data_IF_462638779200
#
_entry.id   IF_462638779200
#
_cell.length_a   1.000
_cell.length_b   1.000
_cell.length_c   1.000
_cell.angle_alpha   90.00
_cell.angle_beta   90.00
_cell.angle_gamma   90.00
#
_symmetry.space_group_name_H-M   'P 1'
#
loop_
_entity.id
_entity.type
_entity.pdbx_description
1 polymer ?
#
# COMPACT_ATOMS: atom_id res chain seq x y z
N UNK A 1 22.52 -14.00 -18.23
CA UNK A 1 22.21 -13.58 -16.86
C UNK A 1 21.12 -12.61 -17.63
N UNK A 2 19.47 -12.59 -17.39
CA UNK A 2 19.08 -11.44 -17.81
C UNK A 2 19.46 -9.98 -16.43
N UNK A 3 19.19 -8.63 -17.02
CA UNK A 3 19.53 -7.98 -16.31
C UNK A 3 18.55 -7.64 -15.78
N UNK A 4 17.71 -7.67 -14.85
CA UNK A 4 16.64 -7.05 -13.75
C UNK A 4 16.75 -5.69 -14.16
N UNK A 5 15.93 -4.94 -14.93
CA UNK A 5 15.29 -2.79 -14.39
C UNK A 5 14.47 -3.24 -14.15
N UNK A 6 14.62 -2.62 -12.45
CA UNK A 6 13.72 -3.05 -11.88
C UNK A 6 13.40 -1.19 -11.74
N UNK A 7 14.07 -0.29 -12.32
CA UNK A 7 13.33 1.08 -12.14
C UNK A 7 12.17 1.10 -13.02
N UNK A 8 11.61 0.13 -13.69
CA UNK A 8 10.30 0.33 -14.57
C UNK A 8 9.14 -0.90 -13.81
N UNK A 9 9.65 -1.37 -12.71
CA UNK A 9 8.54 -1.88 -11.39
C UNK A 9 7.91 -0.96 -10.56
N UNK A 10 6.84 -1.09 -10.63
CA UNK A 10 5.81 -0.17 -9.75
C UNK A 10 4.98 -1.21 -8.63
N UNK A 11 5.18 -0.91 -7.30
CA UNK A 11 4.75 -2.25 -6.31
C UNK A 11 3.65 -1.11 -5.27
N UNK A 12 2.31 -1.65 -5.42
CA UNK A 12 1.26 -1.16 -4.74
C UNK A 12 1.27 -1.93 -3.36
N UNK A 13 1.06 -1.24 -2.58
CA UNK A 13 0.58 -1.56 -1.12
C UNK A 13 -0.26 -0.95 -0.39
N UNK A 14 -1.27 -1.79 0.22
CA UNK A 14 -2.41 -1.14 1.62
C UNK A 14 -1.33 -0.87 2.06
N UNK A 15 -1.46 0.28 2.56
CA UNK A 15 -0.56 1.33 3.68
C UNK A 15 -1.43 0.79 5.40
N UNK A 16 -2.67 0.61 4.66
CA UNK A 16 -3.63 0.35 6.31
C UNK A 16 -3.99 -1.22 6.56
N UNK A 17 -3.19 -1.55 6.04
CA UNK A 17 -3.59 -3.41 6.56
C UNK A 17 -2.70 -3.40 7.29
N UNK A 18 -2.94 -4.69 8.09
CA UNK A 18 -2.26 -5.49 9.18
C UNK A 18 -2.10 -4.73 10.45
N UNK A 19 -1.85 -5.12 11.69
CA UNK A 19 -1.53 -5.16 12.86
C UNK A 19 -0.65 -3.80 13.43
N UNK A 20 0.22 -3.34 13.08
CA UNK A 20 1.37 -2.69 12.95
C UNK A 20 1.01 -1.37 12.04
N UNK A 21 0.13 -1.50 10.86
CA UNK A 21 -0.40 -0.38 9.78
C UNK A 21 -0.54 1.15 10.64
N UNK A 22 0.19 2.12 9.79
CA UNK A 22 0.81 2.30 8.65
C UNK A 22 2.27 2.14 9.24
N UNK A 23 2.87 1.91 10.33
CA UNK A 23 4.10 2.21 10.66
C UNK A 23 4.95 1.26 9.76
N UNK A 24 4.96 -0.04 9.89
CA UNK A 24 5.31 -1.21 9.42
C UNK A 24 5.32 -1.84 8.01
N UNK A 25 4.11 -1.10 7.87
CA UNK A 25 4.21 -0.71 6.14
C UNK A 25 5.43 0.05 5.65
N UNK A 26 5.11 1.23 6.18
CA UNK A 26 5.86 1.96 5.39
C UNK A 26 7.50 2.01 5.63
N UNK A 27 8.20 1.23 6.66
CA UNK A 27 9.69 0.70 6.97
C UNK A 27 9.82 -0.11 5.78
N UNK A 28 9.13 -1.30 5.62
CA UNK A 28 9.30 -1.93 4.68
C UNK A 28 9.05 -1.62 3.18
N UNK A 29 8.52 -0.83 3.19
CA UNK A 29 8.24 -0.05 1.43
C UNK A 29 9.66 0.62 1.26
N UNK A 30 10.05 1.79 2.69
CA UNK A 30 11.54 2.27 2.52
C UNK A 30 12.51 1.23 1.85
N UNK A 31 12.87 0.31 2.68
CA UNK A 31 13.63 -0.94 2.58
C UNK A 31 13.67 -1.61 1.53
N UNK A 32 12.52 -1.74 0.78
CA UNK A 32 12.18 -2.87 -0.23
C UNK A 32 12.67 -1.65 -2.07
N UNK A 33 11.95 -0.44 -1.51
CA UNK A 33 12.57 0.68 -2.38
C UNK A 33 14.21 0.24 -2.77
N UNK A 34 14.92 0.68 -1.64
CA UNK A 34 15.85 0.75 -1.25
C UNK A 34 17.37 -0.29 -1.74
N UNK A 35 16.81 -1.24 -1.54
CA UNK A 35 16.84 -2.50 -1.46
C UNK A 35 16.86 -2.98 -3.17
N UNK A 36 15.67 -2.89 -3.94
CA UNK A 36 15.34 -3.64 -5.10
C UNK A 36 15.23 -2.22 -6.27
N UNK A 37 15.14 -1.04 -5.93
CA UNK A 37 14.96 0.52 -6.77
C UNK A 37 14.00 0.26 -7.53
N UNK A 38 12.69 -0.42 -6.62
CA UNK A 38 11.30 -0.47 -7.53
C UNK A 38 10.84 0.74 -6.90
N UNK A 39 9.52 0.87 -8.00
CA UNK A 39 8.89 2.56 -7.36
C UNK A 39 7.69 1.90 -6.59
N UNK A 40 7.77 2.91 -5.54
CA UNK A 40 6.30 2.24 -4.17
C UNK A 40 5.10 2.81 -4.59
N UNK A 41 4.11 2.47 -4.60
CA UNK A 41 2.50 3.55 -4.54
C UNK A 41 1.92 2.66 -2.93
N UNK A 42 1.85 3.64 -1.48
CA UNK A 42 0.81 3.18 -0.34
C UNK A 42 -0.15 3.63 -0.95
N UNK A 43 -0.96 2.92 -0.91
CA UNK A 43 -2.29 3.34 -0.76
C UNK A 43 -3.02 3.15 0.58
N UNK A 44 -3.78 5.01 1.11
CA UNK A 44 -4.29 4.77 2.24
C UNK A 44 -4.25 6.05 2.87
N UNK A 45 -4.81 5.99 4.00
CA UNK A 45 -5.35 7.68 4.45
C UNK A 45 -4.09 8.19 5.06
N UNK A 46 -3.87 9.12 3.37
CA UNK A 46 -2.81 10.33 3.52
C UNK A 46 -2.34 11.27 4.49
N UNK A 47 -3.01 11.27 5.43
CA UNK A 47 -3.11 12.36 6.91
C UNK A 47 -2.51 11.23 7.87
N UNK A 48 -2.74 10.09 7.95
CA UNK A 48 -2.13 8.96 8.78
C UNK A 48 -0.73 8.22 8.40
N UNK A 49 -0.52 8.25 7.29
CA UNK A 49 0.69 8.06 6.84
C UNK A 49 1.74 8.88 6.62
N UNK A 50 1.40 10.24 6.34
CA UNK A 50 2.39 11.45 6.74
C UNK A 50 2.37 11.49 8.49
N UNK A 51 1.64 10.99 8.96
CA UNK A 51 1.34 11.67 10.49
C UNK A 51 2.22 10.70 11.01
N UNK A 52 2.36 9.99 10.77
CA UNK A 52 3.32 8.13 11.04
C UNK A 52 4.65 8.62 10.85
N UNK A 53 4.72 8.55 9.65
CA UNK A 53 6.02 8.52 9.23
C UNK A 53 6.95 10.05 10.13
N UNK A 54 6.35 11.21 10.09
CA UNK A 54 7.04 12.31 10.71
C UNK A 54 7.19 12.02 12.28
N UNK A 55 6.43 11.24 12.76
CA UNK A 55 6.37 10.79 14.11
C UNK A 55 7.53 9.93 14.63
N UNK A 56 8.09 9.29 13.57
CA UNK A 56 8.55 7.96 13.20
C UNK A 56 10.16 8.31 12.58
N UNK A 57 9.99 9.30 12.19
CA UNK A 57 11.39 9.67 11.25
C UNK A 57 11.58 9.16 9.97
N UNK A 58 10.93 8.84 9.25
CA UNK A 58 10.53 7.56 8.01
C UNK A 58 10.47 8.49 6.80
N UNK A 59 11.81 8.52 6.03
CA UNK A 59 11.63 9.89 4.62
C UNK A 59 10.80 8.68 3.51
N UNK A 60 9.66 9.87 3.19
CA UNK A 60 8.78 9.09 1.99
C UNK A 60 8.88 9.72 0.79
N UNK A 61 10.53 10.34 0.58
CA UNK A 61 10.92 10.76 -0.53
C UNK A 61 11.05 10.00 -1.84
N UNK A 62 10.52 9.96 -2.97
CA UNK A 62 10.02 9.31 -4.15
C UNK A 62 9.09 7.90 -3.57
N UNK A 63 8.25 8.18 -2.81
CA UNK A 63 7.04 6.89 -2.41
C UNK A 63 5.55 7.66 -3.09
N UNK A 64 5.15 7.22 -3.83
CA UNK A 64 3.74 7.91 -4.18
C UNK A 64 2.73 7.43 -3.22
N UNK A 65 1.59 8.26 -2.61
CA UNK A 65 0.81 8.20 -1.86
C UNK A 65 -0.20 8.36 -2.96
N UNK A 66 -1.02 7.18 -2.94
CA UNK A 66 -3.07 6.94 -3.32
C UNK A 66 -3.57 7.19 -2.49
N UNK A 67 -4.21 8.41 -1.92
CA UNK A 67 -5.35 8.42 -0.84
C UNK A 67 -6.44 7.67 -0.86
N UNK A 68 -6.98 6.96 0.36
CA UNK A 68 -8.24 6.02 0.15
C UNK A 68 -8.67 6.60 1.85
N UNK A 69 -10.45 6.65 1.45
CA UNK A 69 -11.21 7.16 2.64
C UNK A 69 -11.94 6.47 3.33
N UNK A 70 -11.65 4.90 3.35
CA UNK A 70 -12.41 3.90 3.97
C UNK A 70 -11.86 2.96 4.36
N UNK A 71 -11.83 2.70 5.80
CA UNK A 71 -11.08 1.30 6.77
C UNK A 71 -11.96 0.10 6.57
N UNK A 72 -11.18 -0.63 6.58
CA UNK A 72 -11.32 -2.35 6.48
C UNK A 72 -11.02 -2.21 7.94
N UNK A 73 -12.25 -2.88 8.66
CA UNK A 73 -11.84 -3.54 10.00
C UNK A 73 -11.66 -5.43 10.00
N UNK A 74 -10.65 -5.42 11.02
CA UNK A 74 -10.56 -7.02 10.76
C UNK A 74 -11.94 -7.84 10.46
N UNK A 75 -13.00 -7.20 11.34
CA UNK A 75 -14.70 -8.26 11.34
C UNK A 75 -15.32 -8.16 9.98
N UNK A 76 -15.28 -7.12 9.02
CA UNK A 76 -15.57 -7.40 8.26
C UNK A 76 -15.78 -8.78 7.21
N UNK A 77 -17.06 -9.04 6.53
CA UNK A 77 -16.66 -10.14 5.92
C UNK A 77 -16.33 -9.98 4.09
N UNK A 78 -15.84 -10.53 3.46
CA UNK A 78 -15.06 -9.68 2.34
C UNK A 78 -16.37 -9.49 1.45
N UNK A 79 -17.43 -10.11 1.30
CA UNK A 79 -18.56 -9.32 0.70
C UNK A 79 -19.28 -7.97 0.96
N UNK A 80 -19.00 -7.51 2.26
CA UNK A 80 -19.20 -6.47 2.75
C UNK A 80 -18.58 -5.02 2.38
N UNK A 81 -17.12 -5.47 2.54
CA UNK A 81 -15.94 -4.78 1.87
C UNK A 81 -15.92 -4.58 0.50
N UNK A 82 -16.30 -5.44 -0.53
CA UNK A 82 -16.19 -5.48 -2.29
C UNK A 82 -17.68 -4.74 -2.18
N UNK A 83 -18.28 -4.46 -1.75
CA UNK A 83 -19.49 -4.01 -2.19
C UNK A 83 -19.74 -2.62 -1.45
N UNK A 84 -19.50 -2.30 0.04
CA UNK A 84 -19.21 -0.75 0.35
C UNK A 84 -18.44 -0.23 0.58
N UNK A 85 -17.10 -0.65 0.97
CA UNK A 85 -15.79 -0.09 0.97
C UNK A 85 -14.96 0.24 -0.72
N UNK A 86 -15.62 0.26 -1.60
CA UNK A 86 -14.80 0.80 -3.44
C UNK A 86 -14.11 1.86 -2.79
N UNK A 87 -13.67 3.25 -1.62
CA UNK A 87 -12.83 3.31 -1.33
C UNK A 87 -11.76 2.89 -0.34
N UNK A 88 -11.61 1.65 0.14
CA UNK A 88 -10.35 1.18 0.80
C UNK A 88 -8.94 1.10 0.12
N UNK A 89 -8.23 1.00 1.24
CA UNK A 89 -6.81 0.94 0.67
C UNK A 89 -6.63 -0.39 -0.02
N UNK A 90 -7.29 -1.69 0.11
CA UNK A 90 -7.21 -2.68 -0.68
C UNK A 90 -8.22 -2.35 -2.00
N UNK A 91 -9.55 -2.00 -1.64
CA UNK A 91 -9.94 -2.57 -3.17
C UNK A 91 -9.47 -1.53 -4.45
N UNK A 92 -8.84 -0.20 -3.81
CA UNK A 92 -7.72 1.04 -4.85
C UNK A 92 -6.36 0.36 -5.00
N UNK A 93 -6.31 -0.37 -4.25
CA UNK A 93 -4.59 -0.99 -4.71
C UNK A 93 -4.70 -1.98 -5.62
N UNK A 94 -6.14 -2.64 -5.41
CA UNK A 94 -6.62 -3.79 -6.24
C UNK A 94 -7.05 -2.72 -7.33
N UNK A 95 -7.22 -1.95 -7.97
CA UNK A 95 -7.76 -1.52 -8.63
C UNK A 95 -6.93 -1.16 -9.87
N UNK A 96 -5.67 -0.53 -8.78
CA UNK A 96 -4.84 -0.19 -9.64
C UNK A 96 -3.60 -1.03 -10.07
N UNK A 97 -3.74 -1.66 -9.83
CA UNK A 97 -3.34 -3.25 -10.05
C UNK A 97 -3.78 -3.85 -11.40
N UNK A 98 -4.84 -4.04 -11.33
CA UNK A 98 -5.93 -4.60 -12.45
C UNK A 98 -5.96 -3.44 -13.77
N UNK A 99 -5.83 -2.07 -13.10
CA UNK A 99 -5.52 -1.16 -14.60
C UNK A 99 -4.44 -1.23 -15.33
N UNK A 100 -3.09 -2.12 -14.78
CA UNK A 100 -1.80 -1.81 -14.82
C UNK A 100 -1.09 -0.52 -14.56
N UNK A 101 -1.58 0.20 -13.44
CA UNK A 101 -0.91 0.95 -12.80
C UNK A 101 -0.09 1.00 -11.51
N UNK A 102 0.01 -0.62 -11.36
CA UNK A 102 1.04 -1.62 -10.68
C UNK A 102 1.03 -2.79 -11.30
N UNK A 103 2.61 -3.18 -11.18
CA UNK A 103 2.81 -4.40 -11.73
C UNK A 103 2.66 -5.65 -10.32
N UNK A 104 2.51 -5.24 -9.27
CA UNK A 104 2.40 -6.14 -7.99
C UNK A 104 1.24 -5.43 -7.27
N UNK A 105 0.51 -6.05 -6.12
CA UNK A 105 -0.34 -5.82 -5.29
C UNK A 105 -0.07 -6.92 -4.08
N UNK A 106 0.01 -5.60 -2.67
CA UNK A 106 0.22 -6.43 -1.40
C UNK A 106 -0.24 -5.90 -0.53
N UNK A 107 -0.35 -6.83 0.29
CA UNK A 107 -1.74 -6.03 1.55
C UNK A 107 -1.46 -7.42 2.85
N UNK A 108 -1.05 -6.73 4.01
CA UNK A 108 -1.36 -7.08 4.95
C UNK A 108 -2.22 -7.43 6.26
N UNK A 109 -3.07 -6.91 5.64
CA UNK A 109 -4.75 -7.14 5.82
C UNK A 109 -5.65 -8.24 6.10
N UNK A 110 -6.90 -7.93 6.43
CA UNK A 110 -7.64 -9.61 5.93
C UNK A 110 -7.77 -9.86 4.95
N UNK A 111 -6.93 -11.43 5.15
CA UNK A 111 -6.97 -12.43 3.65
C UNK A 111 -8.11 -12.47 2.98
N UNK A 112 -9.48 -12.52 3.63
CA UNK A 112 -10.61 -12.15 2.57
C UNK A 112 -11.11 -11.42 2.09
N UNK A 113 -10.51 -10.19 2.55
CA UNK A 113 -11.05 -8.65 1.50
C UNK A 113 -10.52 -8.54 0.16
#
# INVERSE_FOLDING_TARGET
MAQFNSNNYSIVIDAMGGDFAPEEIIKGSIEAREAFRVKIKLVGNKDKIKTVAASSQLNLDGIEIVPSFQEVSMNESPSEILKKKRNSSIFIGLELASMGQGNAFLSAGNTGA
#
